data_IF_952552647045
#
_entry.id   IF_952552647045
#
_cell.length_a   1.000
_cell.length_b   1.000
_cell.length_c   1.000
_cell.angle_alpha   90.00
_cell.angle_beta   90.00
_cell.angle_gamma   90.00
#
_symmetry.space_group_name_H-M   'P 1'
#
loop_
_entity.id
_entity.type
_entity.pdbx_description
1 polymer ?
#
# COMPACT_ATOMS: atom_id res chain seq x y z
N UNK A 1 66.35 -57.41 48.48
CA UNK A 1 67.33 -56.26 48.57
C UNK A 1 66.72 -55.08 47.46
N UNK A 2 66.18 -54.36 47.51
CA UNK A 2 65.67 -53.40 46.30
C UNK A 2 64.48 -53.46 45.25
N UNK A 3 63.14 -53.28 45.64
CA UNK A 3 62.72 -51.55 45.93
C UNK A 3 62.81 -50.95 44.40
N UNK A 4 61.60 -50.19 43.78
CA UNK A 4 61.21 -49.56 43.28
C UNK A 4 62.10 -48.85 42.13
N UNK A 5 61.76 -48.18 41.00
CA UNK A 5 61.08 -47.13 40.67
C UNK A 5 60.39 -47.60 39.45
N UNK A 6 59.06 -46.48 39.29
CA UNK A 6 58.27 -46.04 38.12
C UNK A 6 58.11 -46.64 36.80
N UNK A 7 57.04 -47.30 36.76
CA UNK A 7 56.12 -47.16 35.48
C UNK A 7 54.65 -46.75 35.66
N UNK A 8 54.96 -45.65 35.95
CA UNK A 8 54.09 -44.24 35.51
C UNK A 8 54.18 -43.30 34.94
N UNK A 9 54.58 -43.50 33.63
CA UNK A 9 54.49 -42.09 32.93
C UNK A 9 53.42 -41.63 32.43
N UNK A 10 51.96 -40.59 32.94
CA UNK A 10 50.79 -40.27 32.81
C UNK A 10 50.97 -39.74 31.40
N UNK A 11 51.28 -40.44 30.03
CA UNK A 11 50.59 -40.11 29.13
C UNK A 11 49.00 -38.75 29.15
N UNK A 12 49.26 -38.13 29.14
CA UNK A 12 48.68 -37.08 28.90
C UNK A 12 48.01 -36.64 27.62
N UNK A 13 47.06 -37.18 27.08
CA UNK A 13 46.30 -37.11 25.66
C UNK A 13 46.75 -35.87 25.45
N UNK A 14 47.39 -35.30 24.67
CA UNK A 14 46.44 -33.43 24.84
C UNK A 14 45.13 -33.56 23.83
N UNK A 15 44.87 -32.91 24.11
CA UNK A 15 43.10 -32.24 24.06
C UNK A 15 42.63 -32.50 22.49
N UNK A 16 41.65 -33.06 21.96
CA UNK A 16 41.17 -32.96 21.07
C UNK A 16 41.35 -31.57 20.18
N UNK A 17 41.45 -31.26 19.20
CA UNK A 17 40.94 -29.38 18.86
C UNK A 17 39.47 -29.01 19.12
N UNK A 18 38.71 -29.54 19.35
CA UNK A 18 37.11 -29.22 19.89
C UNK A 18 37.73 -29.70 20.95
N UNK A 19 38.10 -30.13 21.81
CA UNK A 19 38.00 -30.13 23.61
C UNK A 19 38.67 -28.98 24.00
N UNK A 20 39.70 -28.73 23.29
CA UNK A 20 40.14 -27.08 23.54
C UNK A 20 39.77 -26.16 23.01
N UNK A 21 38.72 -26.04 22.17
CA UNK A 21 37.83 -24.96 21.88
C UNK A 21 36.37 -25.17 22.34
N UNK A 22 36.00 -26.31 23.04
CA UNK A 22 34.98 -26.22 24.09
C UNK A 22 35.71 -25.64 25.61
N UNK A 23 36.32 -26.10 25.96
CA UNK A 23 37.18 -25.11 27.50
C UNK A 23 37.11 -23.93 27.21
N UNK A 24 37.65 -23.17 26.00
CA UNK A 24 38.07 -21.73 25.64
C UNK A 24 36.43 -21.31 25.88
N UNK A 25 35.21 -22.01 25.12
CA UNK A 25 33.92 -21.05 24.77
C UNK A 25 33.55 -21.27 26.66
N UNK A 26 33.89 -22.25 27.30
CA UNK A 26 33.23 -22.10 28.67
C UNK A 26 34.06 -21.37 29.64
N UNK A 27 35.14 -21.38 29.67
CA UNK A 27 36.45 -20.49 30.84
C UNK A 27 37.25 -19.78 30.16
N UNK A 28 37.18 -19.79 28.84
CA UNK A 28 38.50 -18.73 28.52
C UNK A 28 37.80 -17.37 28.65
N UNK A 29 39.26 -16.74 28.22
CA UNK A 29 39.32 -15.03 28.79
C UNK A 29 38.24 -14.48 27.05
N UNK A 30 37.58 -13.09 27.47
CA UNK A 30 37.10 -12.60 26.09
C UNK A 30 38.30 -12.36 25.41
N UNK A 31 39.20 -12.31 25.12
CA UNK A 31 40.07 -12.68 24.14
C UNK A 31 40.47 -13.72 23.31
N UNK A 32 40.62 -14.76 24.11
CA UNK A 32 40.29 -16.30 23.51
C UNK A 32 39.37 -16.58 23.09
N UNK A 33 37.75 -16.31 23.94
CA UNK A 33 37.00 -16.59 23.29
C UNK A 33 36.47 -15.48 21.89
N UNK A 34 37.13 -14.13 21.56
CA UNK A 34 37.05 -13.16 20.46
C UNK A 34 37.93 -14.20 19.78
N UNK A 35 39.05 -14.53 19.92
CA UNK A 35 39.63 -15.14 18.70
C UNK A 35 38.91 -16.50 17.70
N UNK A 36 38.37 -17.41 19.02
CA UNK A 36 37.75 -18.72 18.83
C UNK A 36 36.65 -18.06 18.04
N UNK A 37 35.92 -16.88 18.32
CA UNK A 37 34.90 -16.42 17.30
C UNK A 37 34.97 -16.03 15.93
N UNK A 38 36.01 -15.64 15.68
CA UNK A 38 36.87 -15.19 13.81
C UNK A 38 37.50 -16.05 14.01
N UNK A 39 37.84 -17.04 14.34
CA UNK A 39 38.71 -18.07 13.85
C UNK A 39 37.77 -19.16 12.84
N UNK A 40 38.16 -19.36 11.42
CA UNK A 40 37.49 -20.18 10.48
C UNK A 40 36.96 -21.32 10.47
N UNK A 41 38.02 -22.11 11.45
CA UNK A 41 37.95 -23.27 11.98
C UNK A 41 37.52 -23.85 13.17
N UNK A 42 36.62 -23.19 13.63
CA UNK A 42 35.69 -23.09 14.80
C UNK A 42 34.35 -24.12 14.80
N UNK A 43 34.45 -25.28 15.79
CA UNK A 43 33.43 -25.95 15.33
C UNK A 43 32.17 -25.71 15.50
N UNK A 44 31.34 -25.64 14.86
CA UNK A 44 29.89 -25.06 14.72
C UNK A 44 28.76 -25.05 15.37
N UNK A 45 28.75 -26.38 16.52
CA UNK A 45 28.35 -26.29 17.79
C UNK A 45 28.99 -25.18 18.53
N UNK A 46 30.12 -25.41 18.71
CA UNK A 46 30.80 -24.33 20.12
C UNK A 46 30.30 -22.87 19.16
N UNK A 47 30.16 -22.09 17.83
CA UNK A 47 30.02 -21.25 17.52
C UNK A 47 28.36 -21.02 18.20
N UNK A 48 27.90 -21.79 17.85
CA UNK A 48 26.25 -22.12 18.31
C UNK A 48 26.31 -21.66 19.95
N UNK A 49 26.89 -22.30 20.48
CA UNK A 49 26.58 -22.49 21.49
C UNK A 49 26.90 -21.14 22.49
N UNK A 50 28.14 -20.50 21.85
CA UNK A 50 29.26 -19.23 22.02
C UNK A 50 27.80 -17.98 21.91
N UNK A 51 27.52 -18.10 21.10
CA UNK A 51 26.19 -17.00 20.19
C UNK A 51 25.05 -17.32 20.89
N UNK A 52 24.92 -18.53 21.55
CA UNK A 52 23.00 -18.49 22.26
C UNK A 52 23.88 -18.03 23.67
N UNK A 53 24.80 -17.58 24.56
CA UNK A 53 25.27 -17.80 26.04
C UNK A 53 26.49 -17.14 26.34
N UNK A 54 27.16 -16.33 25.32
CA UNK A 54 28.53 -15.59 25.92
C UNK A 54 27.89 -14.59 26.15
N UNK A 55 28.45 -14.12 27.29
CA UNK A 55 27.83 -12.76 27.98
C UNK A 55 28.57 -11.81 27.66
N UNK A 56 29.28 -11.54 26.62
CA UNK A 56 29.91 -10.23 25.91
C UNK A 56 29.13 -10.28 24.78
N UNK A 57 28.80 -9.14 24.50
CA UNK A 57 28.42 -8.61 23.15
C UNK A 57 29.18 -7.82 22.27
N UNK A 58 30.03 -7.98 22.57
CA UNK A 58 30.80 -8.20 20.98
C UNK A 58 31.22 -9.35 20.49
N UNK A 59 31.46 -10.46 21.19
CA UNK A 59 31.48 -11.71 20.52
C UNK A 59 30.34 -12.17 20.45
N UNK A 60 29.37 -11.66 21.00
CA UNK A 60 27.79 -12.26 20.29
C UNK A 60 27.29 -11.37 19.00
N UNK A 61 28.23 -10.89 18.98
CA UNK A 61 28.24 -9.64 17.38
C UNK A 61 28.76 -10.12 15.97
N UNK A 62 30.10 -10.56 16.85
CA UNK A 62 30.85 -11.45 15.78
C UNK A 62 30.12 -12.65 15.66
N UNK A 63 29.53 -13.58 16.43
CA UNK A 63 28.89 -15.01 16.01
C UNK A 63 27.59 -14.61 15.20
N UNK A 64 26.86 -13.31 15.86
CA UNK A 64 25.53 -13.20 15.16
C UNK A 64 25.41 -12.91 13.30
N UNK A 65 26.72 -12.07 12.84
CA UNK A 65 27.44 -12.21 11.54
C UNK A 65 27.63 -13.52 11.10
N UNK A 66 28.50 -14.29 11.55
CA UNK A 66 29.51 -15.28 11.73
C UNK A 66 28.67 -16.45 10.81
N UNK A 67 27.16 -16.31 12.23
CA UNK A 67 26.30 -17.71 11.91
C UNK A 67 24.87 -17.62 10.88
N UNK A 68 24.98 -16.41 10.67
CA UNK A 68 23.94 -15.77 9.81
C UNK A 68 24.89 -15.75 8.01
N UNK A 69 25.87 -15.85 8.10
CA UNK A 69 26.67 -16.12 6.52
C UNK A 69 26.64 -17.37 6.37
N UNK A 70 27.03 -18.11 7.76
CA UNK A 70 27.21 -20.03 7.65
C UNK A 70 25.84 -20.33 7.15
N UNK A 71 24.55 -19.72 6.96
CA UNK A 71 23.84 -20.10 7.08
C UNK A 71 22.61 -21.06 6.06
N UNK A 72 23.19 -20.54 4.40
CA UNK A 72 23.85 -21.01 3.30
C UNK A 72 24.06 -22.13 3.29
N UNK A 73 25.27 -22.53 3.49
CA UNK A 73 25.88 -23.98 3.28
C UNK A 73 25.29 -24.77 4.46
N UNK A 74 24.54 -24.35 5.35
CA UNK A 74 23.91 -24.98 6.25
C UNK A 74 22.19 -25.66 5.73
N UNK A 75 22.04 -25.07 5.11
CA UNK A 75 20.58 -25.13 4.24
C UNK A 75 20.35 -26.24 3.12
N UNK A 76 21.69 -27.07 3.17
CA UNK A 76 21.92 -28.17 2.11
C UNK A 76 20.80 -29.53 2.78
N UNK A 77 21.13 -29.39 3.95
CA UNK A 77 19.96 -30.13 4.91
C UNK A 77 19.15 -29.76 6.30
N UNK A 78 18.31 -29.09 5.48
CA UNK A 78 17.15 -28.28 6.51
C UNK A 78 16.68 -29.00 8.04
N UNK A 79 16.85 -30.73 7.46
CA UNK A 79 16.20 -31.64 8.31
C UNK A 79 17.46 -31.61 9.69
N UNK A 80 19.20 -31.47 9.27
CA UNK A 80 19.96 -31.84 10.02
C UNK A 80 19.59 -31.28 11.88
N UNK A 81 20.12 -31.75 12.60
CA UNK A 81 20.07 -31.00 14.04
C UNK A 81 20.70 -29.75 13.70
N UNK A 82 21.98 -29.91 13.16
CA UNK A 82 23.00 -28.60 13.45
C UNK A 82 21.89 -27.25 12.86
N UNK A 83 21.29 -27.53 11.43
CA UNK A 83 20.29 -26.23 10.62
C UNK A 83 19.84 -26.03 12.17
N UNK A 84 18.54 -26.73 12.21
CA UNK A 84 17.73 -26.91 13.21
C UNK A 84 18.66 -25.87 14.64
N UNK A 85 19.38 -26.06 15.25
CA UNK A 85 19.92 -25.46 16.60
C UNK A 85 20.56 -24.23 16.05
N UNK A 86 21.38 -24.11 14.65
CA UNK A 86 21.30 -22.85 13.80
C UNK A 86 20.12 -21.94 14.30
N UNK A 87 19.33 -22.27 13.33
CA UNK A 87 18.20 -21.36 13.52
C UNK A 87 17.53 -20.50 14.46
N UNK A 88 17.85 -21.64 16.14
CA UNK A 88 17.21 -21.40 17.16
C UNK A 88 17.80 -20.41 17.93
N UNK A 89 19.57 -20.74 17.82
CA UNK A 89 20.22 -19.91 18.33
C UNK A 89 20.13 -18.41 17.57
N UNK A 90 20.17 -18.13 16.25
CA UNK A 90 19.83 -17.06 15.54
C UNK A 90 18.32 -16.26 15.94
N UNK A 91 17.33 -17.38 16.69
CA UNK A 91 16.21 -16.40 17.39
C UNK A 91 16.36 -16.15 18.42
N UNK A 92 17.33 -16.86 19.38
CA UNK A 92 17.70 -15.86 20.07
C UNK A 92 19.05 -14.33 20.08
N UNK A 93 19.66 -14.37 18.95
CA UNK A 93 20.01 -13.44 19.13
C UNK A 93 19.03 -12.32 17.92
N UNK A 94 18.02 -12.72 17.48
CA UNK A 94 17.23 -11.96 16.85
C UNK A 94 16.24 -11.32 18.08
N UNK A 95 16.60 -11.32 19.27
CA UNK A 95 15.69 -10.97 20.37
C UNK A 95 17.07 -10.14 21.71
N UNK A 96 18.09 -10.26 20.89
CA UNK A 96 19.14 -10.29 21.93
C UNK A 96 19.04 -8.18 22.69
N UNK A 97 19.06 -8.15 23.79
CA UNK A 97 19.29 -7.08 24.12
C UNK A 97 19.90 -6.01 23.92
N UNK A 98 21.24 -5.90 22.92
CA UNK A 98 22.25 -5.29 21.93
C UNK A 98 21.38 -5.17 20.94
N UNK A 99 20.98 -3.83 20.66
CA UNK A 99 20.93 -3.02 19.43
C UNK A 99 21.67 -3.55 18.26
N UNK A 100 23.18 -3.42 18.46
CA UNK A 100 24.34 -3.67 17.91
C UNK A 100 24.11 -5.56 17.25
N UNK A 101 23.81 -6.17 18.19
CA UNK A 101 23.81 -7.94 17.53
C UNK A 101 22.39 -7.94 16.57
N UNK A 102 21.27 -7.41 16.66
CA UNK A 102 19.89 -7.59 15.89
C UNK A 102 20.41 -6.75 14.74
N UNK A 103 21.36 -5.77 14.63
CA UNK A 103 21.11 -5.30 13.13
C UNK A 103 22.23 -6.13 12.78
N UNK A 104 23.36 -6.29 13.42
CA UNK A 104 24.04 -7.24 12.39
C UNK A 104 23.52 -8.19 11.95
N UNK A 105 22.05 -9.08 12.55
CA UNK A 105 21.79 -9.73 11.64
C UNK A 105 20.51 -9.66 11.36
N UNK A 106 20.00 -8.30 11.36
CA UNK A 106 18.87 -8.14 9.63
C UNK A 106 19.90 -7.54 8.68
N UNK A 107 20.71 -6.81 8.76
CA UNK A 107 21.68 -6.37 7.55
C UNK A 107 22.25 -7.90 6.44
N UNK A 108 22.25 -9.07 7.34
CA UNK A 108 22.78 -10.35 6.67
C UNK A 108 21.56 -10.47 6.22
N UNK A 109 20.33 -10.77 6.93
CA UNK A 109 19.58 -11.95 6.60
C UNK A 109 18.45 -11.48 5.56
N UNK A 110 18.78 -9.87 5.45
CA UNK A 110 17.67 -8.91 4.59
C UNK A 110 17.88 -9.65 3.01
N UNK A 111 19.27 -10.11 2.55
CA UNK A 111 19.67 -10.17 0.87
C UNK A 111 19.85 -12.04 1.01
N UNK A 112 19.38 -12.75 2.07
CA UNK A 112 19.14 -14.13 1.93
C UNK A 112 17.51 -15.04 1.62
N UNK A 113 17.62 -15.34 0.73
CA UNK A 113 16.09 -15.91 0.25
C UNK A 113 15.74 -16.90 0.79
N UNK A 114 16.15 -18.09 1.04
CA UNK A 114 15.69 -18.79 1.99
C UNK A 114 15.94 -18.47 3.91
N UNK A 115 15.90 -17.26 4.17
CA UNK A 115 15.85 -17.02 5.52
C UNK A 115 14.62 -17.83 6.42
N UNK A 116 14.80 -17.79 7.63
CA UNK A 116 14.28 -18.30 8.38
C UNK A 116 12.59 -17.55 8.78
N UNK A 117 11.55 -18.01 8.35
CA UNK A 117 10.46 -16.43 8.36
C UNK A 117 10.23 -16.41 9.77
N UNK A 118 10.54 -17.02 10.60
CA UNK A 118 10.10 -16.69 11.79
C UNK A 118 10.87 -15.90 12.44
N UNK A 119 12.07 -15.77 11.93
CA UNK A 119 13.81 -15.17 12.89
C UNK A 119 12.94 -13.60 11.94
N UNK A 120 12.94 -13.64 10.37
CA UNK A 120 12.70 -12.42 9.73
C UNK A 120 11.74 -11.98 10.13
N UNK A 121 10.08 -12.33 10.27
CA UNK A 121 9.20 -12.13 10.56
C UNK A 121 9.11 -11.27 12.33
N UNK A 122 10.14 -11.65 12.98
CA UNK A 122 10.20 -11.15 14.26
C UNK A 122 11.52 -9.78 14.28
N UNK A 123 12.54 -9.96 13.36
CA UNK A 123 13.09 -8.92 12.94
C UNK A 123 12.33 -7.63 12.41
N UNK A 124 11.41 -7.81 11.54
CA UNK A 124 10.26 -7.30 11.17
C UNK A 124 9.38 -6.26 11.79
N UNK A 125 9.69 -6.31 12.91
CA UNK A 125 8.33 -6.08 13.99
C UNK A 125 9.44 -5.32 15.38
N UNK A 126 11.16 -5.28 15.08
CA UNK A 126 11.61 -4.64 16.05
C UNK A 126 11.24 -3.29 16.46
N UNK A 127 11.36 -2.72 17.04
CA UNK A 127 11.30 -1.59 17.58
C UNK A 127 12.04 -0.19 16.98
N UNK A 128 13.38 -0.91 16.87
CA UNK A 128 14.61 -0.53 16.74
C UNK A 128 14.23 -0.26 14.96
N UNK A 129 14.28 1.13 14.07
CA UNK A 129 14.00 0.87 13.01
C UNK A 129 15.60 0.62 12.28
N UNK A 130 16.26 0.63 12.72
CA UNK A 130 17.46 0.24 12.32
C UNK A 130 17.98 -1.48 11.96
N UNK A 131 16.92 -2.07 12.80
CA UNK A 131 16.97 -3.67 12.77
C UNK A 131 15.43 -3.84 11.87
N UNK A 132 14.58 -3.26 11.51
CA UNK A 132 13.24 -3.69 10.97
C UNK A 132 13.21 -3.21 9.72
N UNK A 133 13.59 -1.76 9.28
CA UNK A 133 13.89 -1.43 7.84
C UNK A 133 14.63 -2.50 6.92
N UNK A 134 15.38 -2.34 7.02
CA UNK A 134 16.30 -3.62 6.30
C UNK A 134 15.36 -4.36 5.64
N UNK A 135 14.70 -5.32 7.01
CA UNK A 135 13.83 -6.45 6.65
C UNK A 135 13.07 -6.33 5.81
N UNK A 136 12.31 -5.23 6.14
CA UNK A 136 10.93 -4.80 5.66
C UNK A 136 10.87 -4.45 3.88
N UNK A 137 12.29 -3.51 3.48
CA UNK A 137 12.48 -3.10 2.72
C UNK A 137 12.91 -4.35 1.89
N UNK A 138 13.54 -5.17 2.26
CA UNK A 138 14.96 -5.88 1.44
C UNK A 138 14.55 -7.14 1.18
N UNK A 139 13.94 -7.91 2.49
CA UNK A 139 14.08 -9.01 2.56
C UNK A 139 12.93 -9.85 1.88
N UNK A 140 13.29 -10.90 1.10
CA UNK A 140 12.16 -11.27 0.02
C UNK A 140 11.40 -12.68 0.50
N UNK A 141 12.40 -13.54 1.68
CA UNK A 141 12.06 -14.43 2.50
C UNK A 141 10.89 -13.82 3.56
N UNK A 142 10.53 -12.54 3.51
CA UNK A 142 9.48 -12.11 4.57
C UNK A 142 8.01 -12.24 3.83
N UNK A 143 7.27 -13.44 4.05
CA UNK A 143 5.83 -13.53 3.19
C UNK A 143 4.62 -12.07 3.69
N UNK A 144 4.05 -12.06 2.71
CA UNK A 144 3.12 -11.22 2.39
C UNK A 144 1.59 -11.19 3.91
N UNK A 145 1.99 -11.65 4.14
CA UNK A 145 0.93 -12.32 5.25
C UNK A 145 1.31 -11.27 6.58
N UNK A 146 2.63 -11.38 6.85
CA UNK A 146 3.89 -10.92 8.17
C UNK A 146 2.97 -9.42 7.38
N UNK A 147 3.83 -9.01 6.08
CA UNK A 147 3.54 -7.55 5.67
C UNK A 147 2.40 -7.09 6.23
N UNK A 148 1.22 -7.76 5.62
CA UNK A 148 -0.14 -7.44 5.54
C UNK A 148 -0.46 -7.01 7.49
N UNK A 149 0.00 -8.19 8.19
CA UNK A 149 -0.41 -8.04 9.82
C UNK A 149 0.45 -6.63 10.27
N UNK A 150 1.36 -6.39 10.07
CA UNK A 150 2.44 -5.04 10.38
C UNK A 150 1.73 -4.39 9.64
N UNK A 151 1.28 -3.55 8.61
CA UNK A 151 0.32 -2.44 8.05
C UNK A 151 -1.11 -2.29 8.76
N UNK A 152 -1.64 -3.51 8.87
CA UNK A 152 -3.20 -3.70 9.78
C UNK A 152 -2.90 -3.34 11.24
N UNK A 153 -1.65 -2.98 11.94
CA UNK A 153 -1.32 -2.61 13.09
C UNK A 153 -1.23 -0.60 12.95
N UNK A 154 -1.31 -0.46 12.17
CA UNK A 154 -1.23 0.84 11.91
C UNK A 154 0.42 1.23 12.08
N UNK A 155 1.78 1.02 11.67
CA UNK A 155 3.02 1.32 11.71
C UNK A 155 3.36 2.77 11.62
N UNK A 156 4.31 2.79 12.76
CA UNK A 156 4.89 4.26 11.94
C UNK A 156 5.08 4.68 10.19
N UNK A 157 4.72 5.50 10.33
CA UNK A 157 5.45 6.11 8.55
C UNK A 157 6.53 5.94 7.84
N UNK A 158 7.72 5.54 8.74
CA UNK A 158 8.93 5.05 7.74
C UNK A 158 8.74 3.61 7.53
N UNK A 159 7.85 2.85 8.44
CA UNK A 159 7.55 1.30 8.21
C UNK A 159 6.58 1.03 6.88
N UNK A 160 5.66 1.92 6.96
CA UNK A 160 5.27 1.49 5.59
C UNK A 160 5.38 1.98 4.56
N UNK A 161 6.22 3.40 4.15
CA UNK A 161 7.63 3.59 3.32
C UNK A 161 8.24 2.84 3.22
N UNK A 162 9.44 1.74 4.14
CA UNK A 162 10.06 0.69 3.69
C UNK A 162 9.58 -0.42 3.12
N UNK A 163 7.91 -0.63 3.48
CA UNK A 163 7.01 -1.61 2.55
C UNK A 163 6.97 -1.43 1.12
N UNK A 164 6.37 -0.02 1.10
CA UNK A 164 6.28 0.38 -0.39
C UNK A 164 7.50 0.64 -1.04
N UNK A 165 8.28 0.87 -0.64
CA UNK A 165 10.13 0.93 -1.59
C UNK A 165 10.22 -0.70 -1.93
N UNK A 166 9.86 -2.15 -1.85
CA UNK A 166 9.97 -2.97 -1.87
C UNK A 166 10.31 -3.14 -3.52
N UNK A 167 11.32 -3.63 -3.59
CA UNK A 167 11.06 -3.96 -5.39
C UNK A 167 10.17 -4.61 -6.19
N UNK A 168 9.63 -5.26 -5.46
CA UNK A 168 7.95 -5.80 -6.04
C UNK A 168 7.22 -6.04 -4.93
N UNK A 169 6.05 -5.48 -5.23
CA UNK A 169 4.94 -5.53 -4.40
C UNK A 169 3.36 -7.07 -5.06
N UNK A 170 2.95 -7.44 -4.28
CA UNK A 170 1.55 -8.16 -4.50
C UNK A 170 0.21 -7.33 -4.56
N UNK A 171 -0.03 -7.58 -5.24
CA UNK A 171 -1.89 -6.71 -4.85
C UNK A 171 -2.27 -6.60 -3.54
N UNK A 172 -2.29 -8.07 -2.75
CA UNK A 172 -2.99 -7.56 -1.18
C UNK A 172 -1.99 -6.56 -1.06
N UNK A 173 -0.52 -6.46 -0.89
CA UNK A 173 0.14 -5.54 -0.21
C UNK A 173 0.12 -4.41 -0.12
N UNK A 174 0.26 -4.32 -1.72
CA UNK A 174 0.15 -3.01 -2.63
C UNK A 174 -1.61 -1.64 -1.82
N UNK A 175 -2.39 -3.07 -1.91
CA UNK A 175 -3.58 -2.20 -1.50
C UNK A 175 -3.74 -1.78 0.15
N UNK A 176 -3.26 -2.84 0.71
CA UNK A 176 -2.83 -2.14 1.80
C UNK A 176 -1.93 -1.25 2.79
N UNK A 177 -0.84 -0.77 1.36
CA UNK A 177 -0.44 0.46 1.18
C UNK A 177 -1.24 1.67 1.37
N UNK A 178 -1.93 1.71 0.48
CA UNK A 178 -3.28 2.66 0.10
C UNK A 178 -3.94 2.80 0.93
N UNK A 179 -4.52 1.72 1.33
CA UNK A 179 -5.48 2.17 3.02
C UNK A 179 -4.59 2.75 3.88
N UNK A 180 -3.51 2.73 4.35
CA UNK A 180 -2.58 3.50 5.30
C UNK A 180 -2.89 5.00 5.49
N UNK A 181 -3.76 5.68 4.30
CA UNK A 181 -3.11 7.17 3.62
C UNK A 181 -1.93 8.00 3.59
N UNK A 182 -1.15 6.87 3.62
CA UNK A 182 0.29 7.36 4.03
C UNK A 182 0.96 8.03 2.78
N UNK A 183 0.92 10.01 2.64
CA UNK A 183 1.18 10.19 1.14
C UNK A 183 2.49 9.90 0.75
N UNK A 184 3.49 9.85 1.08
CA UNK A 184 4.46 9.33 0.84
C UNK A 184 4.89 8.02 0.31
N UNK A 185 4.12 7.20 0.79
CA UNK A 185 4.00 5.57 0.57
C UNK A 185 3.61 5.34 -0.54
N UNK A 186 2.41 5.97 -0.54
CA UNK A 186 1.50 6.29 -1.80
C UNK A 186 2.19 6.31 -2.97
N UNK A 187 2.94 7.77 -2.81
CA UNK A 187 3.89 8.06 -3.77
C UNK A 187 4.76 7.44 -4.42
N UNK A 188 5.59 6.30 -3.41
CA UNK A 188 6.66 5.27 -3.97
C UNK A 188 6.00 4.61 -4.35
N UNK A 189 4.90 3.82 -3.75
CA UNK A 189 4.10 2.79 -4.45
C UNK A 189 3.66 2.82 -6.02
N UNK A 190 3.28 4.08 -6.32
CA UNK A 190 3.00 4.44 -7.68
C UNK A 190 3.84 4.49 -8.31
N UNK A 191 5.21 5.03 -8.16
CA UNK A 191 6.11 5.24 -9.00
C UNK A 191 6.95 3.69 -9.21
N UNK A 192 6.74 2.90 -8.42
CA UNK A 192 7.04 1.09 -8.64
C UNK A 192 6.52 0.53 -9.94
N UNK A 193 7.77 0.41 -10.95
CA UNK A 193 6.72 -0.04 -12.12
C UNK A 193 6.33 -1.74 -12.04
N UNK A 194 6.68 -2.45 -11.10
CA UNK A 194 7.13 -3.22 -10.79
C UNK A 194 6.16 -4.40 -9.59
N UNK A 195 5.48 -2.95 -9.07
CA UNK A 195 4.39 -3.10 -7.98
C UNK A 195 3.17 -4.13 -8.52
N UNK A 196 2.65 -4.83 -8.24
CA UNK A 196 0.97 -5.53 -9.01
C UNK A 196 0.32 -4.37 -7.83
N UNK A 197 -0.66 -3.68 -8.48
CA UNK A 197 -2.03 -2.90 -8.34
C UNK A 197 -3.16 -3.66 -9.15
N UNK A 198 -4.12 -3.70 -7.95
CA UNK A 198 -5.16 -4.03 -8.80
C UNK A 198 -6.46 -2.60 -9.61
N UNK A 199 -7.20 -3.00 -10.06
CA UNK A 199 -8.27 -1.75 -11.01
C UNK A 199 -9.00 -1.26 -9.53
N UNK A 200 -9.32 -2.50 -8.67
CA UNK A 200 -10.36 -1.37 -7.29
C UNK A 200 -8.98 -0.63 -6.94
N UNK A 201 -7.81 -0.86 -6.57
CA UNK A 201 -6.98 -0.37 -5.94
C UNK A 201 -6.73 1.12 -6.98
N UNK A 202 -6.46 0.83 -8.04
CA UNK A 202 -6.31 2.14 -8.52
C UNK A 202 -7.59 2.75 -9.22
N UNK A 203 -8.78 2.77 -9.02
CA UNK A 203 -9.97 3.11 -8.78
C UNK A 203 -9.78 4.15 -7.50
N UNK A 204 -9.28 3.83 -6.31
CA UNK A 204 -9.14 4.40 -5.18
C UNK A 204 -8.22 5.04 -5.49
N UNK A 205 -6.98 4.83 -5.63
CA UNK A 205 -6.31 6.02 -5.67
C UNK A 205 -6.29 7.16 -7.10
N UNK A 206 -7.01 6.91 -7.83
CA UNK A 206 -7.80 8.40 -8.43
C UNK A 206 -8.62 8.59 -7.44
N UNK A 207 -9.42 8.38 -7.23
CA UNK A 207 -10.36 9.37 -5.80
C UNK A 207 -9.49 9.97 -5.13
N UNK A 208 -8.61 9.06 -4.43
CA UNK A 208 -7.63 10.05 -3.20
C UNK A 208 -6.73 10.74 -4.04
N UNK A 209 -6.29 10.40 -5.37
CA UNK A 209 -5.44 11.87 -6.10
C UNK A 209 -6.34 13.26 -6.44
N UNK A 210 -7.76 13.26 -5.99
CA UNK A 210 -8.64 14.50 -5.49
C UNK A 210 -7.76 15.46 -4.30
N UNK A 211 -7.33 14.63 -3.52
CA UNK A 211 -6.46 14.96 -2.38
C UNK A 211 -5.10 15.11 -2.22
N UNK A 212 -4.60 14.04 -3.23
CA UNK A 212 -3.38 14.03 -2.61
C UNK A 212 -2.80 14.42 -4.68
N UNK A 213 -1.96 15.89 -4.36
CA UNK A 213 -1.78 15.55 -5.46
C UNK A 213 -0.51 15.21 -5.95
N UNK A 214 0.44 14.77 -5.13
CA UNK A 214 1.56 13.98 -5.28
C UNK A 214 1.15 12.67 -5.80
N UNK A 215 0.19 12.46 -5.97
CA UNK A 215 -0.22 10.79 -6.38
C UNK A 215 -0.71 10.95 -7.67
N UNK A 216 -1.33 12.21 -8.44
CA UNK A 216 -1.47 12.50 -9.94
C UNK A 216 -0.53 12.04 -10.52
N UNK A 217 0.80 12.97 -10.31
CA UNK A 217 1.33 12.28 -11.89
C UNK A 217 2.03 10.53 -11.87
N UNK A 218 2.46 10.35 -10.94
CA UNK A 218 2.57 8.79 -10.84
C UNK A 218 1.61 8.07 -11.28
N UNK A 219 0.31 7.78 -11.02
CA UNK A 219 -0.90 7.45 -11.09
C UNK A 219 -1.42 7.51 -12.66
N UNK A 220 -0.80 9.13 -13.51
CA UNK A 220 -1.48 8.76 -14.89
C UNK A 220 -0.19 8.35 -15.79
N UNK A 221 1.39 8.50 -15.02
CA UNK A 221 2.70 7.28 -15.83
C UNK A 221 1.94 5.94 -15.37
N UNK A 222 0.93 5.45 -14.71
CA UNK A 222 0.99 4.42 -14.27
C UNK A 222 0.47 3.43 -15.69
N UNK A 223 1.42 2.50 -16.14
CA UNK A 223 1.52 1.72 -17.03
C UNK A 223 -0.32 0.63 -17.71
N UNK A 224 -0.47 0.35 -16.50
CA UNK A 224 -2.00 -0.29 -16.30
C UNK A 224 -3.04 0.49 -16.05
N UNK A 225 -2.47 1.93 -16.20
CA UNK A 225 -4.33 2.89 -15.97
C UNK A 225 -4.96 2.63 -17.30
N UNK A 226 -6.41 1.99 -16.88
CA UNK A 226 -7.63 2.14 -17.81
C UNK A 226 -7.69 3.34 -18.15
N UNK A 227 -8.13 3.29 -19.61
CA UNK A 227 -8.89 4.82 -19.93
C UNK A 227 -9.98 5.83 -19.05
N UNK A 228 -11.13 4.72 -18.77
CA UNK A 228 -11.86 5.38 -18.06
C UNK A 228 -11.47 6.03 -16.86
N UNK A 229 -10.51 5.54 -16.12
CA UNK A 229 -9.46 6.73 -15.30
C UNK A 229 -8.44 7.38 -15.53
N UNK A 230 -8.35 7.69 -16.58
CA UNK A 230 -7.42 8.29 -17.19
C UNK A 230 -8.48 9.51 -17.79
N UNK A 231 -9.55 9.33 -18.10
CA UNK A 231 -10.56 10.19 -18.30
C UNK A 231 -10.73 10.95 -17.23
N UNK A 232 -11.27 9.92 -16.36
CA UNK A 232 -11.76 10.75 -14.86
C UNK A 232 -10.28 11.88 -14.44
N UNK A 233 -8.98 11.40 -14.56
CA UNK A 233 -7.95 12.37 -14.24
C UNK A 233 -7.77 13.75 -14.70
N UNK A 234 -8.46 13.65 -15.98
CA UNK A 234 -7.87 14.73 -16.75
C UNK A 234 -8.79 15.62 -16.05
N UNK A 235 -9.85 15.65 -14.96
CA UNK A 235 -11.33 16.37 -14.60
C UNK A 235 -10.48 17.37 -13.69
N UNK A 236 -9.65 16.84 -13.01
CA UNK A 236 -9.22 17.69 -11.59
C UNK A 236 -7.74 17.45 -11.78
N UNK A 237 -6.94 16.98 -12.94
CA UNK A 237 -5.60 17.17 -12.52
C UNK A 237 -5.55 18.74 -13.10
N UNK A 238 -4.00 19.14 -12.68
CA UNK A 238 -3.32 20.64 -13.58
C UNK A 238 -2.66 20.22 -15.15
N UNK A 239 -2.59 20.92 -16.07
CA UNK A 239 -2.20 21.06 -17.25
C UNK A 239 -1.29 20.21 -17.72
N UNK A 240 -0.27 20.13 -16.96
CA UNK A 240 1.36 19.30 -16.89
C UNK A 240 0.81 17.72 -16.82
N UNK A 241 -0.13 17.05 -15.70
CA UNK A 241 -0.51 15.44 -15.99
C UNK A 241 -1.73 15.76 -16.84
N UNK A 242 -2.46 16.61 -17.45
CA UNK A 242 -2.84 16.61 -18.81
C UNK A 242 -2.36 15.85 -19.97
N UNK A 243 -1.45 16.77 -20.15
CA UNK A 243 -0.35 16.59 -21.25
C UNK A 243 0.47 15.38 -20.74
N UNK A 244 0.69 14.91 -20.05
CA UNK A 244 1.23 13.58 -19.82
C UNK A 244 0.23 12.39 -19.95
N UNK A 245 -1.10 12.46 -19.77
CA UNK A 245 -2.08 11.56 -20.12
C UNK A 245 -2.50 11.69 -21.77
N UNK A 246 -2.17 13.20 -22.18
CA UNK A 246 -2.00 13.06 -24.01
C UNK A 246 -0.92 12.54 -25.04
N UNK A 247 -0.12 12.71 -24.11
CA UNK A 247 0.90 11.73 -24.69
C UNK A 247 1.09 10.03 -24.62
N UNK A 248 0.35 9.43 -24.17
CA UNK A 248 0.85 8.28 -23.91
C UNK A 248 0.70 7.57 -25.18
N UNK A 249 1.23 6.70 -25.61
CA UNK A 249 1.08 5.40 -26.40
C UNK A 249 0.72 4.18 -26.47
N UNK A 250 0.14 3.83 -24.94
CA UNK A 250 -0.07 2.28 -24.51
C UNK A 250 -2.26 2.82 -25.04
N UNK A 251 -2.68 3.85 -25.41
CA UNK A 251 -4.11 3.80 -25.57
C UNK A 251 -4.20 3.73 -27.08
N UNK A 252 -5.24 3.12 -27.62
CA UNK A 252 -5.38 3.07 -29.25
C UNK A 252 -5.79 4.74 -29.61
N UNK A 253 -5.63 4.95 -31.17
CA UNK A 253 -5.92 6.16 -31.60
C UNK A 253 -7.41 6.81 -31.21
N UNK A 254 -8.34 5.88 -31.34
CA UNK A 254 -9.85 6.08 -30.80
C UNK A 254 -10.25 6.68 -29.18
N UNK A 255 -9.40 5.67 -27.98
CA UNK A 255 -9.63 6.18 -27.01
C UNK A 255 -8.56 7.70 -26.80
N UNK A 256 -7.33 7.83 -27.49
CA UNK A 256 -6.95 8.73 -27.19
C UNK A 256 -7.47 10.37 -27.57
N UNK A 257 -8.16 10.08 -28.91
CA UNK A 257 -9.28 10.81 -29.08
C UNK A 257 -10.72 11.25 -28.16
N UNK A 258 -10.78 10.14 -27.39
CA UNK A 258 -12.09 10.48 -26.66
C UNK A 258 -11.40 10.79 -25.63
N UNK A 259 -10.20 10.73 -25.16
CA UNK A 259 -9.46 11.26 -24.20
C UNK A 259 -9.15 13.09 -24.34
N UNK A 260 -9.00 13.34 -25.52
CA UNK A 260 -8.64 15.01 -26.15
C UNK A 260 -10.25 15.39 -25.60
N UNK A 261 -11.21 14.90 -26.59
CA UNK A 261 -12.35 15.66 -26.46
C UNK A 261 -12.92 15.42 -25.28
N UNK A 262 -12.60 14.61 -24.43
CA UNK A 262 -13.35 14.76 -22.63
C UNK A 262 -12.09 15.93 -22.68
N UNK A 263 -11.13 16.61 -22.35
CA UNK A 263 -10.07 17.66 -22.00
C UNK A 263 -10.69 18.58 -22.88
N UNK A 264 -10.44 19.05 -24.29
CA UNK A 264 -11.12 19.87 -24.80
C UNK A 264 -12.65 20.47 -24.04
N UNK A 265 -13.53 19.69 -24.34
CA UNK A 265 -14.95 19.87 -23.56
C UNK A 265 -14.60 20.34 -21.92
N UNK A 266 -14.02 19.73 -21.65
CA UNK A 266 -13.76 20.46 -19.74
C UNK A 266 -13.22 22.14 -20.15
N UNK A 267 -11.82 21.88 -20.26
CA UNK A 267 -11.59 23.10 -20.57
C UNK A 267 -12.51 24.19 -21.34
N UNK A 268 -13.24 24.04 -22.75
CA UNK A 268 -14.19 25.34 -22.50
C UNK A 268 -15.34 25.09 -21.88
N UNK A 269 -16.25 24.16 -21.14
CA UNK A 269 -16.60 24.35 -19.60
C UNK A 269 -15.91 25.45 -18.95
N UNK A 270 -14.82 25.03 -18.53
CA UNK A 270 -13.99 25.49 -17.68
C UNK A 270 -13.96 27.71 -17.78
N UNK A 271 -13.74 27.70 -19.12
CA UNK A 271 -13.23 28.89 -19.64
C UNK A 271 -14.54 29.88 -19.35
N UNK A 272 -15.69 29.12 -19.41
CA UNK A 272 -17.11 29.72 -18.92
C UNK A 272 -17.15 30.08 -17.55
N UNK A 273 -16.80 29.14 -16.56
CA UNK A 273 -17.12 29.80 -15.31
C UNK A 273 -17.40 30.77 -14.58
N UNK A 274 -16.79 31.83 -15.10
CA UNK A 274 -17.10 33.64 -14.82
C UNK A 274 -18.04 33.87 -15.65
N UNK A 275 -18.93 33.33 -16.41
CA UNK A 275 -19.91 33.55 -16.62
C UNK A 275 -21.10 33.58 -15.59
N UNK A 276 -22.29 34.17 -15.50
CA UNK A 276 -23.62 33.64 -14.76
C UNK A 276 -23.96 32.45 -14.94
N UNK A 277 -24.40 31.83 -14.03
CA UNK A 277 -24.53 30.10 -13.97
C UNK A 277 -26.48 30.21 -14.37
N UNK A 278 -27.11 31.17 -14.13
CA UNK A 278 -28.33 30.68 -14.84
C UNK A 278 -28.26 30.82 -16.52
N UNK A 279 -27.10 31.98 -17.23
CA UNK A 279 -27.58 32.45 -18.20
C UNK A 279 -26.61 31.06 -18.86
N UNK A 280 -25.46 30.38 -18.35
CA UNK A 280 -24.94 29.23 -19.05
C UNK A 280 -25.79 28.03 -19.39
N UNK A 281 -26.94 28.05 -17.78
CA UNK A 281 -27.35 26.57 -17.70
C UNK A 281 -28.69 27.11 -18.72
N UNK A 282 -29.25 28.30 -18.73
CA UNK A 282 -30.08 28.48 -20.03
C UNK A 282 -29.53 28.13 -21.51
N UNK A 283 -28.47 28.57 -21.77
CA UNK A 283 -28.23 28.45 -22.89
C UNK A 283 -28.01 26.66 -23.16
N UNK A 284 -27.56 25.66 -22.39
CA UNK A 284 -28.07 24.41 -22.32
C UNK A 284 -29.25 23.86 -22.57
N UNK A 285 -29.96 24.43 -22.25
CA UNK A 285 -31.34 24.09 -21.63
C UNK A 285 -31.91 24.56 -23.14
N UNK A 286 -31.44 25.58 -23.61
CA UNK A 286 -32.79 25.91 -24.76
C UNK A 286 -31.67 25.29 -26.15
N UNK A 287 -30.62 24.90 -26.13
CA UNK A 287 -29.85 24.20 -27.26
C UNK A 287 -30.62 22.54 -27.11
N UNK A 288 -31.02 22.08 -26.15
CA UNK A 288 -31.17 20.50 -25.62
C UNK A 288 -30.30 19.90 -25.32
N UNK A 289 -28.65 20.61 -25.07
CA UNK A 289 -27.44 19.87 -24.66
C UNK A 289 -27.20 20.08 -23.94
N UNK A 290 -28.19 20.43 -22.24
CA UNK A 290 -27.87 20.11 -20.78
C UNK A 290 -28.33 18.32 -20.72
N UNK A 291 -26.93 17.76 -20.70
CA UNK A 291 -26.96 15.70 -20.66
C UNK A 291 -26.38 15.80 -19.90
N UNK A 292 -25.78 14.44 -19.42
CA UNK A 292 -25.20 13.54 -18.48
C UNK A 292 -23.73 14.26 -18.97
N UNK A 293 -23.27 14.25 -19.56
CA UNK A 293 -21.81 14.71 -20.13
C UNK A 293 -21.38 16.18 -19.90
N UNK A 294 -22.57 16.92 -19.81
CA UNK A 294 -22.62 18.09 -19.01
C UNK A 294 -22.36 18.60 -17.64
N UNK A 295 -23.39 17.64 -17.13
CA UNK A 295 -23.32 17.59 -16.45
C UNK A 295 -22.48 16.67 -15.08
N UNK A 296 -21.48 15.66 -16.06
CA UNK A 296 -19.98 15.25 -15.65
C UNK A 296 -19.12 16.02 -15.53
N UNK A 297 -19.20 17.09 -16.80
CA UNK A 297 -17.75 18.20 -16.82
C UNK A 297 -18.11 19.68 -15.84
N UNK A 298 -19.33 19.62 -15.24
CA UNK A 298 -19.61 20.45 -14.55
C UNK A 298 -19.14 19.77 -13.09
N UNK A 299 -19.52 18.43 -12.71
CA UNK A 299 -18.93 18.06 -11.54
C UNK A 299 -17.37 17.79 -11.68
N UNK A 300 -16.37 17.39 -12.54
CA UNK A 300 -15.56 17.21 -12.89
C UNK A 300 -14.42 18.42 -12.36
N UNK A 301 -15.09 19.80 -13.16
CA UNK A 301 -14.26 21.11 -12.50
C UNK A 301 -15.07 21.60 -11.37
N UNK A 302 -15.73 20.85 -10.53
CA UNK A 302 -16.36 21.37 -9.25
C UNK A 302 -17.33 22.39 -9.11
N UNK A 303 -17.66 23.35 -10.22
CA UNK A 303 -19.39 23.69 -10.63
C UNK A 303 -20.03 23.53 -9.82
N UNK A 304 -20.05 23.29 -8.60
CA UNK A 304 -21.55 22.78 -8.04
C UNK A 304 -22.39 23.75 -8.21
N UNK A 305 -22.34 25.27 -8.19
CA UNK A 305 -24.10 25.91 -8.90
C UNK A 305 -23.78 25.83 -10.22
N UNK A 306 -23.38 25.63 -11.25
CA UNK A 306 -23.87 24.85 -12.47
C UNK A 306 -24.85 23.32 -12.19
N UNK A 307 -24.27 22.55 -11.10
CA UNK A 307 -24.67 21.35 -11.19
C UNK A 307 -26.39 21.62 -10.12
N UNK A 308 -26.48 22.21 -9.25
CA UNK A 308 -27.66 22.79 -8.65
C UNK A 308 -28.61 23.51 -9.51
N UNK A 309 -27.93 24.49 -9.78
CA UNK A 309 -29.22 25.35 -11.47
C UNK A 309 -29.31 24.35 -12.67
N UNK A 310 -28.71 23.59 -13.01
CA UNK A 310 -29.12 22.40 -14.19
C UNK A 310 -30.29 21.53 -13.54
N UNK A 311 -29.19 21.03 -12.63
CA UNK A 311 -31.00 20.25 -12.10
C UNK A 311 -32.28 20.87 -11.47
N UNK A 312 -31.94 21.92 -11.44
CA UNK A 312 -33.43 23.11 -10.87
C UNK A 312 -34.25 23.36 -12.38
N UNK A 313 -33.33 23.72 -13.19
CA UNK A 313 -33.66 23.61 -14.61
C UNK A 313 -34.27 22.84 -15.18
N UNK A 314 -34.04 21.31 -15.44
CA UNK A 314 -34.40 19.97 -15.82
C UNK A 314 -35.50 19.22 -15.41
N UNK A 315 -35.62 20.07 -13.76
CA UNK A 315 -36.83 19.41 -12.71
C UNK A 315 -37.89 20.64 -12.64
N UNK A 316 -37.82 21.89 -13.60
CA UNK A 316 -38.36 23.03 -13.19
C UNK A 316 -39.29 23.30 -12.24
N UNK A 317 -37.60 23.36 -11.18
CA UNK A 317 -37.81 23.83 -9.72
C UNK A 317 -36.88 24.89 -9.37
N UNK A 318 -36.72 25.49 -8.11
CA UNK A 318 -35.85 26.61 -7.96
C UNK A 318 -34.29 26.12 -7.45
N UNK A 319 -33.21 26.70 -7.80
CA UNK A 319 -31.83 26.01 -7.25
C UNK A 319 -31.89 25.72 -5.79
N UNK A 320 -32.67 26.70 -5.10
CA UNK A 320 -32.92 26.84 -3.26
C UNK A 320 -33.78 25.01 -2.89
N UNK A 321 -34.55 24.76 -3.82
CA UNK A 321 -35.07 23.69 -3.78
C UNK A 321 -34.37 22.40 -3.74
N UNK A 322 -33.75 22.37 -4.93
CA UNK A 322 -32.58 21.71 -5.13
C UNK A 322 -31.53 21.79 -3.92
N UNK A 323 -30.87 22.61 -3.49
CA UNK A 323 -29.94 22.71 -2.52
C UNK A 323 -30.20 22.12 -1.26
N UNK A 324 -31.82 22.43 -0.57
CA UNK A 324 -32.77 21.66 0.67
C UNK A 324 -32.68 20.26 0.41
N UNK A 325 -32.73 19.81 -1.02
CA UNK A 325 -33.08 18.36 -0.74
C UNK A 325 -31.75 17.35 -0.73
N UNK A 326 -30.44 18.29 -1.30
CA UNK A 326 -29.26 17.80 -1.03
C UNK A 326 -28.78 17.91 0.61
N UNK A 327 -28.89 18.79 0.57
CA UNK A 327 -28.95 18.97 2.64
C UNK A 327 -29.31 18.17 3.53
N UNK A 328 -30.50 17.24 2.98
CA UNK A 328 -30.95 16.32 3.45
C UNK A 328 -29.69 14.75 3.67
N UNK A 329 -28.89 14.82 2.39
CA UNK A 329 -27.81 13.46 2.24
C UNK A 329 -28.59 12.58 2.07
N UNK A 330 -29.64 12.12 1.66
CA UNK A 330 -30.41 11.20 1.48
C UNK A 330 -30.23 10.33 -0.59
N UNK A 331 -30.02 9.18 -0.38
CA UNK A 331 -29.36 8.44 -1.11
C UNK A 331 -30.99 8.94 -2.30
N UNK A 332 -31.98 8.26 -1.48
CA UNK A 332 -32.94 7.87 -2.19
C UNK A 332 -33.52 9.31 -3.03
N UNK A 333 -33.64 10.31 -2.16
CA UNK A 333 -33.97 11.36 -3.21
C UNK A 333 -33.15 12.07 -3.89
N UNK A 334 -31.59 12.01 -4.43
CA UNK A 334 -31.01 12.02 -4.95
C UNK A 334 -31.08 11.13 -6.84
N UNK A 335 -31.57 10.01 -6.08
CA UNK A 335 -31.63 9.10 -7.23
C UNK A 335 -32.84 9.60 -7.89
N UNK A 336 -33.69 9.41 -7.05
CA UNK A 336 -35.02 9.81 -7.35
C UNK A 336 -35.57 11.14 -8.13
N UNK A 337 -34.31 12.02 -7.71
CA UNK A 337 -34.49 13.64 -8.33
C UNK A 337 -33.88 13.39 -9.86
N UNK A 338 -32.32 12.81 -10.12
CA UNK A 338 -31.74 12.75 -11.25
C UNK A 338 -32.25 11.83 -12.10
N UNK A 339 -33.38 10.65 -11.67
CA UNK A 339 -33.94 10.01 -13.03
C UNK A 339 -35.03 11.00 -13.32
N UNK A 340 -35.89 11.53 -12.19
CA UNK A 340 -36.94 12.78 -12.91
C UNK A 340 -36.32 13.97 -13.38
N UNK A 341 -35.00 14.13 -13.75
CA UNK A 341 -34.25 15.19 -14.16
C UNK A 341 -33.93 14.78 -15.88
N UNK A 342 -33.82 13.68 -16.23
CA UNK A 342 -33.74 12.46 -17.12
C UNK A 342 -32.34 12.23 -17.70
N UNK A 343 -31.58 11.84 -15.92
CA UNK A 343 -30.11 11.86 -16.11
C UNK A 343 -29.98 9.75 -15.70
N UNK A 344 -28.82 9.64 -16.37
CA UNK A 344 -28.39 8.31 -16.08
C UNK A 344 -28.31 8.05 -14.29
N UNK A 345 -28.20 6.53 -14.07
CA UNK A 345 -27.87 6.65 -12.58
C UNK A 345 -26.23 6.80 -12.54
N UNK A 346 -25.74 6.59 -13.70
CA UNK A 346 -23.99 6.71 -13.60
C UNK A 346 -24.06 8.25 -12.81
N UNK A 347 -24.70 9.27 -13.39
CA UNK A 347 -24.53 10.62 -13.20
C UNK A 347 -24.97 10.89 -11.87
N UNK A 348 -26.40 10.00 -11.61
CA UNK A 348 -26.55 10.28 -9.86
C UNK A 348 -25.80 9.58 -9.41
N UNK A 349 -24.57 8.30 -9.20
CA UNK A 349 -24.07 8.42 -8.34
C UNK A 349 -22.60 8.90 -8.29
N UNK A 350 -22.52 9.71 -9.02
CA UNK A 350 -21.39 10.88 -9.15
C UNK A 350 -21.80 12.02 -8.05
N UNK A 351 -23.11 12.19 -8.54
CA UNK A 351 -23.79 13.47 -7.64
C UNK A 351 -23.93 13.11 -6.28
N UNK A 352 -24.55 11.65 -5.73
CA UNK A 352 -24.37 11.45 -4.66
C UNK A 352 -22.80 11.36 -3.87
N UNK A 353 -21.82 10.94 -4.41
CA UNK A 353 -20.39 11.18 -3.81
C UNK A 353 -19.72 12.11 -3.78
N UNK A 354 -20.15 13.54 -5.12
CA UNK A 354 -18.94 14.41 -5.27
C UNK A 354 -20.03 15.45 -4.75
N UNK A 355 -21.08 15.52 -5.17
CA UNK A 355 -21.68 17.01 -4.51
C UNK A 355 -22.37 16.82 -3.33
N UNK A 356 -22.92 15.99 -3.18
CA UNK A 356 -23.87 15.74 -1.79
C UNK A 356 -23.04 14.69 -0.83
N UNK A 357 -21.73 14.08 -1.20
CA UNK A 357 -21.12 13.45 -0.38
C UNK A 357 -21.58 12.77 0.33
N UNK A 358 -22.33 11.58 -0.14
CA UNK A 358 -23.00 10.63 1.15
C UNK A 358 -22.42 9.45 1.07
N UNK A 359 -21.86 9.06 2.66
CA UNK A 359 -21.06 7.93 3.16
C UNK A 359 -20.90 6.88 2.35
N UNK A 360 -20.14 6.19 2.08
CA UNK A 360 -19.99 4.75 1.08
C UNK A 360 -20.93 3.87 1.12
N UNK A 361 -22.01 3.57 3.01
CA UNK A 361 -22.56 2.15 3.31
C UNK A 361 -23.80 2.99 2.86
N UNK A 362 -24.21 4.03 2.16
CA UNK A 362 -25.18 4.54 2.23
C UNK A 362 -26.03 4.83 0.62
N UNK A 363 -24.66 4.79 0.01
CA UNK A 363 -24.50 4.94 -1.54
C UNK A 363 -25.62 3.71 -1.98
N UNK A 364 -26.29 4.58 -2.87
CA UNK A 364 -26.83 3.38 -4.05
C UNK A 364 -26.63 3.16 -5.36
N UNK A 365 -26.15 2.34 -5.75
CA UNK A 365 -25.18 1.95 -6.66
C UNK A 365 -26.13 1.43 -8.13
N UNK A 366 -25.79 1.81 -9.23
CA UNK A 366 -26.44 1.31 -10.84
C UNK A 366 -26.52 -0.47 -10.72
N UNK A 367 -27.92 -0.77 -11.31
CA UNK A 367 -28.26 -1.98 -11.30
C UNK A 367 -27.79 -2.54 -12.57
N UNK A 368 -26.81 -3.45 -12.71
CA UNK A 368 -26.43 -3.74 -14.17
C UNK A 368 -25.50 -3.11 -14.39
N UNK A 369 -24.94 -2.16 -13.69
CA UNK A 369 -23.87 -0.93 -14.34
C UNK A 369 -24.52 0.30 -14.86
N UNK A 370 -25.83 0.29 -15.35
CA UNK A 370 -26.50 1.41 -15.93
C UNK A 370 -27.88 1.86 -15.16
N UNK A 371 -28.34 0.85 -14.57
CA UNK A 371 -30.08 0.81 -14.45
C UNK A 371 -30.18 1.23 -13.38
N UNK A 372 -31.40 2.42 -12.74
CA UNK A 372 -31.69 2.76 -11.77
C UNK A 372 -32.18 1.38 -10.64
N UNK A 373 -31.80 1.33 -9.57
CA UNK A 373 -32.05 0.00 -8.87
C UNK A 373 -33.45 0.25 -7.91
N UNK A 374 -33.85 1.07 -8.17
CA UNK A 374 -35.17 1.05 -7.10
C UNK A 374 -36.17 1.67 -8.88
N UNK A 375 -37.45 0.84 -8.04
CA UNK A 375 -38.73 0.56 -8.76
C UNK A 375 -39.48 1.94 -9.06
N UNK A 376 -40.08 2.23 -10.18
CA UNK A 376 -40.91 3.31 -10.70
C UNK A 376 -41.81 4.10 -9.54
N UNK A 377 -42.70 3.18 -8.61
CA UNK A 377 -43.51 3.69 -8.36
C UNK A 377 -42.54 4.52 -6.59
N UNK A 378 -41.37 3.49 -6.19
CA UNK A 378 -40.40 3.77 -4.64
C UNK A 378 -40.14 5.31 -5.43
N UNK A 379 -39.85 5.77 -6.88
CA UNK A 379 -39.33 6.80 -7.14
C UNK A 379 -40.07 7.80 -7.26
N UNK A 380 -41.27 7.28 -7.49
CA UNK A 380 -42.13 8.58 -7.60
C UNK A 380 -43.05 9.19 -6.16
N UNK A 381 -43.12 8.03 -5.57
CA UNK A 381 -43.25 8.23 -3.90
C UNK A 381 -42.21 9.18 -3.10
N UNK A 382 -41.15 9.09 -3.80
CA UNK A 382 -39.65 9.97 -3.25
C UNK A 382 -39.99 11.30 -3.72
N UNK A 383 -40.23 11.42 -5.19
CA UNK A 383 -40.79 12.77 -5.83
C UNK A 383 -41.58 13.53 -4.74
N UNK A 384 -42.71 12.76 -4.70
CA UNK A 384 -43.85 13.29 -3.99
C UNK A 384 -43.66 13.73 -2.74
N UNK A 385 -43.09 12.93 -1.94
CA UNK A 385 -42.22 13.53 -0.47
C UNK A 385 -41.85 14.94 -0.88
N UNK A 386 -40.92 14.81 -1.75
CA UNK A 386 -39.76 15.90 -1.93
C UNK A 386 -40.65 17.61 -2.41
N UNK A 387 -41.68 17.13 -2.89
CA UNK A 387 -42.67 18.20 -3.34
C UNK A 387 -42.50 18.47 -4.83
N UNK A 388 -41.76 17.51 -5.57
CA UNK A 388 -41.25 17.29 -7.10
C UNK A 388 -42.24 17.17 -8.31
N UNK A 389 -43.33 16.48 -7.41
CA UNK A 389 -44.67 16.20 -8.25
C UNK A 389 -44.85 17.20 -9.64
N UNK A 390 -45.20 16.88 -10.47
CA UNK A 390 -46.00 18.35 -11.50
C UNK A 390 -47.35 17.54 -11.89
N UNK A 391 -48.71 18.18 -11.49
CA UNK A 391 -49.76 17.71 -12.14
C UNK A 391 -49.79 16.84 -13.52
N UNK A 392 -50.67 16.19 -13.73
CA UNK A 392 -50.76 15.42 -15.06
C UNK A 392 -50.89 16.39 -15.93
#
# INVERSE_FOLDING_TARGET
MGFFSSFFGSKQKKPSSIETERKIALTGSDQQRRDLAQSPSTNREILCYMAAKDENADIRLILAERLAKLLPDLSSDKHSSLYKYTVEVLGILALDEVLKVRVALSSVLKDYVDAPPKIVGQLARDLERQVSEPILRYCVALPDEELLDILKSHPASWAIQAIANRPALSQPVSGAVIETDDVEAGTVLLSNAKADISLEDLKRIVEKAKSYPEWQKPVAMHKNLPKELARELTGFVDQSVRNLLLERTDFSSDEMEDIAESVKRRVEFADKQNENVEDRVWNYLKEGTLTDEVMIDAIAIRDTDFVYVGIAALLRTSPDNVRKIFDMKTSKSVVAMCWRAGLSMRTALKIQQEIVKIPHKELIYPRGGTDYPLNDNDMEWQLDFLGLKTGK
#
